data_IF_788763854840
#
_entry.id   IF_788763854840
#
_cell.length_a   1.000
_cell.length_b   1.000
_cell.length_c   1.000
_cell.angle_alpha   90.00
_cell.angle_beta   90.00
_cell.angle_gamma   90.00
#
_symmetry.space_group_name_H-M   'P 1'
#
loop_
_entity.id
_entity.type
_entity.pdbx_description
1 polymer ?
#
# COMPACT_ATOMS: atom_id res chain seq x y z
N UNK A 1 10.45 13.12 15.25
CA UNK A 1 9.19 13.47 15.48
C UNK A 1 8.78 14.16 14.13
N UNK A 2 9.21 15.59 13.75
CA UNK A 2 9.36 15.91 12.33
C UNK A 2 8.34 15.02 11.28
N UNK A 3 9.36 14.27 10.86
CA UNK A 3 9.33 13.23 10.14
C UNK A 3 7.95 12.33 10.65
N UNK A 4 7.73 11.97 11.54
CA UNK A 4 6.96 10.81 12.05
C UNK A 4 5.62 11.58 11.97
N UNK A 5 5.41 12.54 12.39
CA UNK A 5 4.32 13.66 12.23
C UNK A 5 3.98 13.68 10.68
N UNK A 6 4.94 14.06 9.61
CA UNK A 6 4.49 14.06 8.19
C UNK A 6 4.04 12.68 7.76
N UNK A 7 4.77 11.35 8.38
CA UNK A 7 4.65 10.08 8.29
C UNK A 7 3.08 9.59 8.40
N UNK A 8 2.33 9.98 9.78
CA UNK A 8 1.14 10.07 9.90
C UNK A 8 0.20 10.25 9.15
N UNK A 9 0.56 11.67 8.70
CA UNK A 9 -0.47 12.75 7.74
C UNK A 9 -0.86 12.11 6.94
N UNK A 10 0.37 11.49 5.75
CA UNK A 10 -0.10 11.04 5.02
C UNK A 10 -0.76 9.48 4.63
N UNK A 11 -1.29 9.25 5.78
CA UNK A 11 -1.95 8.04 5.74
C UNK A 11 -1.34 6.37 5.00
N UNK A 12 -0.18 6.87 4.55
CA UNK A 12 0.62 5.46 3.55
C UNK A 12 1.46 4.25 4.19
N UNK A 13 1.31 4.66 5.55
CA UNK A 13 2.15 4.15 6.78
C UNK A 13 3.35 3.92 6.92
N UNK A 14 3.63 5.19 6.37
CA UNK A 14 5.57 5.22 6.91
C UNK A 14 6.90 4.78 5.52
N UNK A 15 6.27 3.52 5.09
CA UNK A 15 6.87 2.73 4.13
C UNK A 15 7.38 3.75 2.75
N UNK A 16 6.50 4.76 2.21
CA UNK A 16 7.18 5.15 0.90
C UNK A 16 8.19 6.20 0.90
N UNK A 17 8.63 6.97 2.14
CA UNK A 17 10.04 7.34 2.34
C UNK A 17 11.12 6.44 2.31
N UNK A 18 10.73 5.41 3.22
CA UNK A 18 12.31 4.52 3.28
C UNK A 18 12.65 4.56 2.20
N UNK A 19 12.35 4.13 0.94
CA UNK A 19 13.07 3.88 -0.11
C UNK A 19 14.37 4.55 -0.81
N UNK A 20 13.59 6.45 -0.42
CA UNK A 20 13.83 7.67 -1.26
C UNK A 20 15.06 7.94 -0.18
N UNK A 21 14.89 7.86 1.82
CA UNK A 21 15.82 8.23 2.14
C UNK A 21 16.98 7.31 2.46
N UNK A 22 16.88 5.56 2.26
CA UNK A 22 17.56 4.83 1.79
C UNK A 22 18.55 5.65 0.20
N UNK A 23 17.67 5.73 -0.58
CA UNK A 23 19.01 6.38 -1.95
C UNK A 23 19.25 7.44 -1.18
N UNK A 24 19.11 8.48 -0.69
CA UNK A 24 19.39 9.75 -0.09
C UNK A 24 20.99 9.10 0.72
N UNK A 25 21.13 8.14 1.65
CA UNK A 25 22.40 7.72 2.37
C UNK A 25 23.24 6.51 1.61
N UNK A 26 23.15 7.07 0.13
CA UNK A 26 23.83 6.44 -0.88
C UNK A 26 23.88 4.87 -1.16
N UNK A 27 22.85 4.06 -0.30
CA UNK A 27 22.48 2.96 -0.56
C UNK A 27 22.36 1.88 -1.56
N UNK A 28 22.80 1.05 -2.12
CA UNK A 28 22.25 0.27 -3.31
C UNK A 28 20.94 0.15 -3.45
N UNK A 29 20.16 0.72 -4.60
CA UNK A 29 19.03 0.53 -4.70
C UNK A 29 17.70 -0.35 -4.71
N UNK A 30 18.48 -1.78 -4.95
CA UNK A 30 17.64 -3.17 -4.89
C UNK A 30 17.62 -3.32 -3.26
N UNK A 31 18.76 -3.32 -2.56
CA UNK A 31 18.25 -3.07 -1.31
C UNK A 31 17.39 -2.13 -0.25
N UNK A 32 17.44 -0.63 -1.15
CA UNK A 32 16.83 0.23 -0.39
C UNK A 32 15.15 -0.24 -0.91
N UNK A 33 14.81 -0.66 -1.95
CA UNK A 33 13.70 -1.32 -2.36
C UNK A 33 12.96 -2.49 -1.82
N UNK A 34 14.24 -3.81 -1.40
CA UNK A 34 14.31 -4.82 -0.51
C UNK A 34 13.12 -4.42 0.89
N UNK A 35 14.22 -3.36 1.51
CA UNK A 35 14.14 -2.64 2.73
C UNK A 35 12.07 -2.43 2.75
N UNK A 36 12.15 -1.58 2.22
CA UNK A 36 10.34 -1.08 1.53
C UNK A 36 9.76 -1.91 1.76
N UNK A 37 9.71 -3.13 1.14
CA UNK A 37 9.19 -4.43 0.40
C UNK A 37 8.72 -4.91 1.90
N UNK A 38 9.54 -5.47 2.56
CA UNK A 38 9.81 -6.11 3.84
C UNK A 38 8.76 -5.43 5.18
N UNK A 39 8.97 -4.05 4.94
CA UNK A 39 7.72 -3.59 5.93
C UNK A 39 6.64 -3.43 5.61
N UNK A 40 6.27 -3.11 3.89
CA UNK A 40 5.05 -3.17 3.96
C UNK A 40 4.62 -4.47 3.72
N UNK A 41 5.25 -5.60 3.70
CA UNK A 41 4.63 -7.35 4.11
C UNK A 41 4.27 -7.11 5.06
N UNK A 42 4.81 -7.02 6.49
CA UNK A 42 5.01 -6.66 7.64
C UNK A 42 3.53 -6.57 8.23
N UNK A 43 3.56 -5.32 7.49
CA UNK A 43 2.30 -4.68 7.61
C UNK A 43 1.01 -5.00 7.37
N UNK A 44 1.03 -5.59 5.84
CA UNK A 44 -0.38 -6.45 5.11
C UNK A 44 -0.06 -7.87 6.38
N UNK A 45 0.34 -8.38 6.75
CA UNK A 45 0.41 -9.51 7.01
C UNK A 45 -0.17 -9.42 8.64
N UNK A 46 -0.06 -8.18 9.21
CA UNK A 46 -0.75 -8.03 10.44
C UNK A 46 -2.40 -7.69 10.41
N UNK A 47 -2.13 -6.74 9.16
CA UNK A 47 -3.74 -6.09 8.61
C UNK A 47 -4.14 -7.61 8.01
N UNK A 48 -3.76 -8.53 7.39
CA UNK A 48 -4.70 -9.41 7.25
C UNK A 48 -5.07 -11.00 8.05
N UNK A 49 -4.34 -10.78 9.15
CA UNK A 49 -4.47 -11.65 10.54
C UNK A 49 -5.41 -11.02 11.16
N UNK A 50 -5.62 -9.09 11.65
CA UNK A 50 -7.00 -9.14 12.10
C UNK A 50 -7.98 -8.99 11.53
N UNK A 51 -8.09 -8.53 9.85
CA UNK A 51 -9.46 -8.85 9.63
C UNK A 51 -9.76 -10.68 9.16
N UNK A 52 -8.90 -11.29 9.37
CA UNK A 52 -9.02 -13.15 10.02
C UNK A 52 -9.58 -13.21 10.87
N UNK A 53 -9.63 -12.80 12.00
CA UNK A 53 -10.34 -12.76 13.32
C UNK A 53 -11.62 -12.14 13.16
N UNK A 54 -12.51 -11.63 11.93
CA UNK A 54 -13.29 -10.59 12.56
C UNK A 54 -14.12 -11.50 11.19
N UNK A 55 -13.56 -12.89 10.44
CA UNK A 55 -14.06 -13.68 9.26
C UNK A 55 -14.48 -12.92 8.07
N UNK A 56 -13.36 -12.03 7.66
CA UNK A 56 -13.60 -11.52 6.37
C UNK A 56 -12.64 -11.84 5.59
N UNK A 57 -11.93 -12.38 5.42
CA UNK A 57 -10.81 -13.17 5.11
C UNK A 57 -11.25 -13.86 3.80
N UNK A 58 -11.34 -13.66 2.17
CA UNK A 58 -11.55 -13.95 1.05
C UNK A 58 -10.19 -14.54 0.60
N UNK A 59 -10.13 -16.03 0.94
CA UNK A 59 -9.03 -16.67 0.33
C UNK A 59 -9.15 -16.73 -1.29
N UNK A 60 -10.21 -17.47 -1.27
CA UNK A 60 -9.70 -17.29 -3.24
C UNK A 60 -9.12 -16.17 -3.47
N UNK A 61 -9.58 -14.87 -3.34
CA UNK A 61 -9.45 -13.38 -3.80
C UNK A 61 -7.83 -13.29 -3.34
N UNK A 62 -7.61 -13.85 -1.69
CA UNK A 62 -5.86 -13.61 -1.68
C UNK A 62 -5.26 -14.62 -2.51
N UNK A 63 -5.82 -15.86 -3.00
CA UNK A 63 -4.64 -16.97 -3.82
C UNK A 63 -4.78 -16.17 -5.29
N UNK A 64 -5.73 -15.51 -5.75
CA UNK A 64 -5.84 -14.65 -7.00
C UNK A 64 -5.05 -13.66 -6.81
N UNK A 65 -4.91 -12.94 -5.91
CA UNK A 65 -3.81 -11.60 -5.73
C UNK A 65 -2.77 -12.28 -5.44
N UNK A 66 -2.10 -13.23 -5.26
CA UNK A 66 -0.88 -13.63 -5.25
C UNK A 66 -0.29 -14.28 -6.12
N UNK A 67 -1.14 -14.89 -7.05
CA UNK A 67 -0.66 -15.74 -8.22
C UNK A 67 -0.62 -14.33 -9.32
N UNK A 68 -1.20 -13.21 -9.28
CA UNK A 68 -1.02 -11.95 -10.13
C UNK A 68 -0.09 -11.06 -9.49
N UNK A 69 0.43 -11.50 -7.96
CA UNK A 69 1.44 -10.40 -8.05
C UNK A 69 2.61 -10.99 -8.28
N UNK A 70 2.74 -12.31 -8.05
CA UNK A 70 3.87 -13.22 -8.31
C UNK A 70 4.50 -13.19 -10.02
N UNK A 71 3.56 -13.07 -11.05
CA UNK A 71 3.67 -12.99 -11.92
C UNK A 71 4.19 -11.17 -12.43
N UNK A 72 3.22 -10.65 -11.96
CA UNK A 72 3.99 -8.85 -12.25
C UNK A 72 5.11 -8.70 -11.63
N UNK A 73 5.44 -9.62 -10.46
CA UNK A 73 6.96 -9.17 -9.69
C UNK A 73 7.94 -9.88 -10.86
N UNK A 74 7.51 -11.10 -11.74
CA UNK A 74 8.52 -11.15 -12.19
C UNK A 74 8.81 -10.92 -13.51
N UNK A 75 7.63 -10.47 -14.30
CA UNK A 75 7.32 -9.30 -15.37
C UNK A 75 8.25 -8.25 -15.46
N UNK A 76 8.14 -7.76 -13.97
CA UNK A 76 8.45 -6.09 -13.70
C UNK A 76 10.37 -6.25 -13.10
N UNK A 77 11.05 -7.68 -12.66
CA UNK A 77 12.37 -7.84 -12.77
C UNK A 77 12.92 -8.34 -13.77
N UNK A 78 12.10 -8.66 -14.50
CA UNK A 78 12.84 -9.17 -16.04
C UNK A 78 12.66 -7.70 -17.23
N UNK A 79 11.85 -6.85 -17.12
CA UNK A 79 12.18 -5.73 -17.46
C UNK A 79 13.29 -4.63 -17.05
N UNK A 80 13.52 -4.70 -15.67
CA UNK A 80 14.69 -4.19 -14.82
C UNK A 80 15.74 -4.54 -15.56
N UNK A 81 15.53 -6.20 -15.35
CA UNK A 81 17.21 -6.91 -15.73
C UNK A 81 17.39 -6.67 -16.72
N UNK A 82 16.68 -6.23 -18.11
CA UNK A 82 16.76 -5.93 -19.52
C UNK A 82 17.60 -4.18 -19.35
N UNK A 83 17.20 -3.17 -18.91
CA UNK A 83 17.50 -2.44 -18.65
C UNK A 83 18.87 -1.96 -18.10
N UNK A 84 19.00 -2.63 -17.23
CA UNK A 84 20.54 -2.91 -16.60
C UNK A 84 21.49 -3.43 -17.46
N UNK A 85 21.25 -4.34 -17.88
CA UNK A 85 22.52 -4.86 -19.39
C UNK A 85 22.40 -3.56 -20.39
N UNK A 86 21.61 -2.08 -19.98
CA UNK A 86 22.36 -1.51 -20.78
C UNK A 86 22.77 -0.33 -20.02
N UNK A 87 23.21 -0.71 -18.74
CA UNK A 87 23.70 0.43 -17.82
C UNK A 87 22.71 1.52 -17.68
N UNK A 88 21.38 1.57 -18.14
CA UNK A 88 20.93 2.85 -17.34
C UNK A 88 19.73 3.01 -16.30
N UNK A 89 19.84 1.64 -15.89
CA UNK A 89 18.62 0.67 -15.37
C UNK A 89 18.55 1.86 -13.57
N UNK A 90 19.71 2.37 -13.35
CA UNK A 90 19.98 3.51 -11.93
C UNK A 90 19.20 4.84 -12.57
N UNK A 91 19.40 4.84 -13.69
CA UNK A 91 18.67 6.79 -14.35
C UNK A 91 17.26 6.51 -14.58
N UNK A 92 16.84 5.19 -15.13
CA UNK A 92 15.60 5.14 -15.62
C UNK A 92 14.39 4.40 -14.22
N UNK A 93 14.93 4.07 -12.96
CA UNK A 93 14.23 3.75 -11.88
C UNK A 93 13.94 4.98 -11.34
N UNK A 94 15.47 6.00 -10.96
CA UNK A 94 15.04 7.61 -10.53
C UNK A 94 14.08 8.11 -11.10
N UNK A 95 14.14 8.47 -12.40
CA UNK A 95 13.23 9.03 -13.28
C UNK A 95 11.88 9.13 -12.57
N UNK A 96 11.67 7.20 -13.16
CA UNK A 96 10.32 6.72 -12.65
C UNK A 96 9.66 6.58 -11.77
N UNK A 97 11.03 7.00 -10.54
CA UNK A 97 10.49 6.87 -8.62
C UNK A 97 10.12 8.33 -9.09
N UNK A 98 10.71 9.02 -9.23
CA UNK A 98 10.30 10.80 -9.65
C UNK A 98 8.52 11.21 -9.82
N UNK A 99 8.82 10.59 -11.58
CA UNK A 99 7.70 10.78 -11.83
C UNK A 99 6.51 10.80 -11.20
N UNK A 100 6.71 9.03 -10.48
CA UNK A 100 5.61 8.38 -9.62
C UNK A 100 4.99 9.47 -8.44
N UNK A 101 6.52 9.87 -7.55
CA UNK A 101 5.93 10.41 -6.58
C UNK A 101 5.35 12.15 -6.88
N UNK A 102 6.22 12.68 -7.74
CA UNK A 102 5.52 13.61 -8.91
C UNK A 102 3.99 13.78 -8.96
N UNK A 103 3.68 12.66 -9.55
CA UNK A 103 2.22 12.79 -10.46
C UNK A 103 1.58 11.95 -8.88
N UNK A 104 1.59 11.58 -7.69
CA UNK A 104 0.69 11.29 -6.38
C UNK A 104 0.81 12.60 -5.91
N UNK A 105 1.74 13.34 -5.50
CA UNK A 105 2.14 14.42 -5.09
C UNK A 105 0.89 15.74 -5.85
N UNK A 106 0.86 15.70 -7.31
CA UNK A 106 0.40 16.54 -7.74
C UNK A 106 -1.18 16.55 -8.17
N UNK A 107 -1.29 14.85 -7.57
CA UNK A 107 -2.71 14.58 -7.59
C UNK A 107 -3.12 14.83 -6.22
N UNK A 108 -2.55 14.76 -4.63
CA UNK A 108 -3.25 14.97 -3.91
C UNK A 108 -3.45 16.50 -3.61
N UNK A 109 -2.58 17.59 -4.17
CA UNK A 109 -2.68 18.48 -4.55
C UNK A 109 -3.42 19.29 -5.14
N UNK A 110 -4.12 18.43 -5.92
CA UNK A 110 -5.37 18.94 -7.24
C UNK A 110 -6.69 18.11 -6.03
N UNK A 111 -6.43 17.40 -5.29
CA UNK A 111 -7.93 16.63 -4.90
C UNK A 111 -8.00 18.04 -3.63
N UNK A 112 -7.02 18.26 -2.79
CA UNK A 112 -6.87 19.19 -1.83
C UNK A 112 -7.68 20.24 -1.70
N UNK A 113 -7.01 20.97 -3.57
CA UNK A 113 -7.36 22.26 -4.19
C UNK A 113 -8.81 22.19 -4.10
N UNK A 114 -9.11 21.19 -4.97
CA UNK A 114 -10.55 20.88 -5.46
C UNK A 114 -11.61 20.96 -4.74
N UNK A 115 -11.04 21.09 -3.24
CA UNK A 115 -11.98 21.05 -1.68
C UNK A 115 -13.26 19.85 -1.96
N UNK A 116 -13.01 18.85 -2.74
CA UNK A 116 -14.05 17.89 -2.27
C UNK A 116 -13.61 17.10 -1.58
N UNK A 117 -14.54 17.22 -0.60
CA UNK A 117 -14.32 16.61 1.24
C UNK A 117 -14.46 15.44 1.07
N UNK A 118 -14.03 14.74 0.27
CA UNK A 118 -14.28 13.17 0.16
C UNK A 118 -12.74 12.58 -0.09
N UNK A 119 -11.78 13.36 -0.10
CA UNK A 119 -10.50 12.53 0.16
C UNK A 119 -9.95 11.73 1.11
N UNK A 120 -11.36 10.96 2.16
CA UNK A 120 -10.84 10.14 3.14
C UNK A 120 -10.76 8.96 2.22
N UNK A 121 -10.05 8.09 1.98
CA UNK A 121 -9.97 6.94 1.30
C UNK A 121 -11.22 5.56 1.70
N UNK A 122 -12.29 6.40 0.68
CA UNK A 122 -13.89 6.03 1.31
C UNK A 122 -13.97 4.34 1.87
N UNK A 123 -13.56 4.12 3.18
CA UNK A 123 -14.25 2.59 3.63
C UNK A 123 -15.43 2.78 3.61
N UNK A 124 -16.38 3.59 3.19
CA UNK A 124 -17.71 3.37 2.95
C UNK A 124 -18.30 2.24 1.88
N UNK A 125 -17.34 1.98 0.93
CA UNK A 125 -17.97 1.11 -0.54
C UNK A 125 -17.85 -0.64 0.76
N UNK A 126 -17.63 -0.36 1.71
CA UNK A 126 -17.55 -1.50 2.91
C UNK A 126 -18.91 -1.73 3.86
N UNK A 127 -19.21 -0.25 3.80
CA UNK A 127 -20.28 -0.50 4.71
C UNK A 127 -21.64 0.10 4.37
N UNK A 128 -21.57 0.53 3.28
CA UNK A 128 -22.97 0.37 2.72
C UNK A 128 -24.24 -1.07 2.58
N UNK A 129 -23.03 -2.08 2.61
CA UNK A 129 -23.47 -3.58 2.48
C UNK A 129 -23.90 -3.97 3.63
N UNK A 130 -24.17 -3.27 4.85
CA UNK A 130 -23.78 -3.82 6.48
C UNK A 130 -25.16 -3.55 6.74
N UNK A 131 -25.90 -2.45 6.21
CA UNK A 131 -27.50 -1.58 6.54
C UNK A 131 -28.14 -3.48 6.46
N UNK A 132 -28.20 -4.07 5.94
CA UNK A 132 -29.03 -4.89 4.67
C UNK A 132 -28.52 -6.35 5.75
N UNK A 133 -27.53 -6.26 6.75
CA UNK A 133 -27.60 -7.78 7.16
C UNK A 133 -28.18 -7.70 8.49
N UNK A 134 -29.89 -8.21 8.24
CA UNK A 134 -29.95 -8.62 9.10
C UNK A 134 -29.15 -9.24 10.09
N UNK A 135 -29.09 -8.87 11.60
CA UNK A 135 -28.51 -9.30 12.86
C UNK A 135 -28.85 -10.83 13.15
N UNK A 136 -27.96 -11.65 13.32
CA UNK A 136 -28.24 -12.91 13.65
C UNK A 136 -28.58 -12.99 15.09
N UNK A 137 -29.29 -13.82 15.37
CA UNK A 137 -30.06 -13.97 17.09
C UNK A 137 -29.00 -14.08 17.81
N UNK A 138 -28.05 -14.90 17.61
CA UNK A 138 -26.81 -14.98 18.21
C UNK A 138 -26.36 -13.43 18.73
N UNK A 139 -26.50 -12.63 17.90
CA UNK A 139 -25.52 -11.41 18.93
C UNK A 139 -26.42 -10.66 20.00
N UNK A 140 -27.29 -10.83 19.90
CA UNK A 140 -28.24 -10.29 21.05
C UNK A 140 -28.30 -11.18 22.23
N UNK A 141 -27.77 -12.31 22.10
CA UNK A 141 -27.51 -12.33 23.20
C UNK A 141 -26.05 -12.50 24.14
N UNK A 142 -25.19 -12.07 23.54
CA UNK A 142 -23.75 -11.59 24.20
C UNK A 142 -24.12 -9.81 24.96
N UNK A 143 -24.81 -9.42 24.57
CA UNK A 143 -25.12 -7.94 25.10
C UNK A 143 -25.97 -7.93 26.20
N UNK A 144 -26.35 -8.90 26.60
CA UNK A 144 -27.95 -8.66 27.51
C UNK A 144 -27.20 -9.52 28.80
N UNK A 145 -25.79 -10.00 28.58
CA UNK A 145 -24.96 -10.47 30.19
C UNK A 145 -23.80 -9.39 30.56
#
# INVERSE_FOLDING_TARGET
LVVGVLFGFFGMGGSFLVTPALLMLEYPAPVAVGSGMAFVFGTAVIATLKHHDLGQVDYKLGVIMITGTTIGIEAGRASVYYLESLGLAGGVISIAYVVLLGGVGAMVTRDALKGDGGGGVDHEAADKDLDEYEIPEVAKKIQRT
#
